data_IF_667642261001
#
_entry.id   IF_667642261001
#
_cell.length_a   1.000
_cell.length_b   1.000
_cell.length_c   1.000
_cell.angle_alpha   90.00
_cell.angle_beta   90.00
_cell.angle_gamma   90.00
#
_symmetry.space_group_name_H-M   'P 1'
#
loop_
_entity.id
_entity.type
_entity.pdbx_description
1 polymer ?
#
# COMPACT_ATOMS: atom_id res chain seq x y z
N UNK A 1 -15.08 37.61 -18.58
CA UNK A 1 -13.90 36.70 -18.93
C UNK A 1 -13.20 36.81 -17.61
N UNK A 2 -13.21 35.45 -16.89
CA UNK A 2 -12.08 35.27 -16.02
C UNK A 2 -11.16 34.30 -16.47
N UNK A 3 -10.20 35.04 -16.90
CA UNK A 3 -8.94 34.20 -17.20
C UNK A 3 -8.21 33.31 -16.17
N UNK A 4 -8.33 31.90 -16.64
CA UNK A 4 -7.91 30.80 -15.94
C UNK A 4 -6.55 31.01 -15.55
N UNK A 5 -6.14 30.94 -14.35
CA UNK A 5 -4.76 30.98 -13.53
C UNK A 5 -3.82 29.93 -14.52
N UNK A 6 -4.10 28.81 -14.82
CA UNK A 6 -3.49 27.81 -15.37
C UNK A 6 -2.45 28.04 -16.73
N UNK A 7 -2.68 29.02 -16.97
CA UNK A 7 -2.21 29.49 -18.34
C UNK A 7 -0.64 30.00 -18.06
N UNK A 8 0.34 29.09 -18.44
CA UNK A 8 1.50 29.16 -18.73
C UNK A 8 2.61 29.98 -18.18
N UNK A 9 3.73 29.80 -17.19
CA UNK A 9 4.58 30.65 -16.79
C UNK A 9 4.39 30.59 -14.98
N UNK A 10 3.64 30.16 -14.13
CA UNK A 10 3.62 30.35 -12.75
C UNK A 10 4.80 29.35 -11.99
N UNK A 11 5.81 29.36 -11.79
CA UNK A 11 6.54 28.66 -11.03
C UNK A 11 6.31 27.58 -10.51
N UNK A 12 6.56 26.35 -11.02
CA UNK A 12 6.19 25.34 -10.04
C UNK A 12 6.24 25.31 -9.02
N UNK A 13 5.04 24.64 -8.13
CA UNK A 13 5.14 24.88 -6.48
C UNK A 13 5.98 23.87 -5.99
N UNK A 14 7.62 23.97 -6.07
CA UNK A 14 8.75 22.68 -5.40
C UNK A 14 8.11 22.88 -4.03
N UNK A 15 7.77 23.98 -3.13
CA UNK A 15 7.63 23.84 -2.01
C UNK A 15 6.15 22.54 -1.69
N UNK A 16 5.48 22.42 -2.37
CA UNK A 16 4.43 21.93 -2.18
C UNK A 16 4.28 20.60 -2.71
N UNK A 17 5.63 20.40 -3.64
CA UNK A 17 6.27 18.95 -4.09
C UNK A 17 6.55 18.28 -3.21
N UNK A 18 7.74 19.31 -2.34
CA UNK A 18 8.19 18.47 -0.65
C UNK A 18 7.56 18.39 0.25
N UNK A 19 6.35 18.95 0.42
CA UNK A 19 4.97 18.87 1.34
C UNK A 19 4.46 17.47 1.52
N UNK A 20 4.15 17.42 -0.27
CA UNK A 20 3.19 16.07 0.16
C UNK A 20 4.43 14.91 0.23
N UNK A 21 5.86 14.82 -0.68
CA UNK A 21 6.91 13.88 -0.47
C UNK A 21 7.11 13.67 1.24
N UNK A 22 7.39 14.53 2.34
CA UNK A 22 7.19 14.58 3.30
C UNK A 22 6.21 13.74 4.09
N UNK A 23 4.81 14.26 3.93
CA UNK A 23 3.38 13.21 4.37
C UNK A 23 3.78 12.37 3.74
N UNK A 24 4.01 11.32 2.30
CA UNK A 24 3.98 10.71 2.09
C UNK A 24 5.25 9.55 3.27
N UNK A 25 6.34 10.20 2.79
CA UNK A 25 7.27 9.69 4.08
C UNK A 25 6.68 9.32 5.33
N UNK A 26 6.33 10.29 6.28
CA UNK A 26 6.10 9.76 6.93
C UNK A 26 4.85 9.28 7.82
N UNK A 27 3.93 8.87 6.52
CA UNK A 27 2.74 7.97 6.62
C UNK A 27 3.61 6.89 6.64
N UNK A 28 4.43 6.67 5.74
CA UNK A 28 4.98 5.29 5.59
C UNK A 28 5.70 5.22 6.94
N UNK A 29 6.40 6.04 7.81
CA UNK A 29 7.79 6.14 8.85
C UNK A 29 6.34 5.34 10.25
N UNK A 30 5.40 6.13 10.31
CA UNK A 30 4.46 5.98 11.26
C UNK A 30 3.93 4.16 11.29
N UNK A 31 3.65 4.02 9.84
CA UNK A 31 2.93 2.42 9.78
C UNK A 31 3.97 1.34 10.13
N UNK A 32 5.34 1.80 8.95
CA UNK A 32 6.11 0.82 9.75
C UNK A 32 7.13 0.52 11.20
N UNK A 33 6.92 2.09 12.12
CA UNK A 33 6.70 1.94 13.58
C UNK A 33 5.67 1.02 14.25
N UNK A 34 4.71 0.89 13.55
CA UNK A 34 3.72 0.46 14.28
C UNK A 34 4.30 -1.18 14.45
N UNK A 35 4.20 -1.50 13.04
CA UNK A 35 4.45 -2.70 12.03
C UNK A 35 5.52 -3.89 12.67
N UNK A 36 6.54 -2.75 12.79
CA UNK A 36 8.02 -3.44 13.65
C UNK A 36 7.61 -3.93 15.53
N UNK A 37 6.55 -3.04 15.92
CA UNK A 37 6.82 -3.38 17.58
C UNK A 37 5.21 -4.08 18.03
N UNK A 38 4.48 -4.81 16.46
CA UNK A 38 3.38 -5.20 16.86
C UNK A 38 3.67 -7.00 17.47
N UNK A 39 5.01 -7.15 17.49
CA UNK A 39 5.00 -8.64 18.25
C UNK A 39 5.35 -7.88 19.71
N UNK A 40 6.02 -6.67 20.30
CA UNK A 40 5.87 -6.44 21.99
C UNK A 40 4.73 -5.75 22.09
N UNK A 41 3.66 -5.58 21.70
CA UNK A 41 2.26 -5.06 21.65
C UNK A 41 1.46 -6.54 22.15
N UNK A 42 2.38 -7.64 21.32
CA UNK A 42 1.05 -8.84 21.34
C UNK A 42 1.56 -9.37 22.41
N UNK A 43 2.79 -9.61 23.33
CA UNK A 43 3.82 -10.22 24.03
C UNK A 43 3.26 -9.77 25.76
N UNK A 44 3.25 -8.43 25.51
CA UNK A 44 2.10 -7.59 26.47
C UNK A 44 0.96 -7.77 27.02
N UNK A 45 0.52 -8.21 25.85
CA UNK A 45 -1.28 -8.25 26.19
C UNK A 45 -1.69 -9.92 26.09
N UNK A 46 -0.42 -10.56 26.03
CA UNK A 46 -0.74 -12.24 25.88
C UNK A 46 -1.14 -12.50 24.43
N UNK A 47 -1.89 -11.46 23.40
CA UNK A 47 -2.68 -12.16 22.51
C UNK A 47 -2.42 -13.35 22.19
N UNK A 48 -3.52 -14.55 21.80
CA UNK A 48 -3.53 -15.17 20.69
C UNK A 48 -3.10 -14.91 19.52
N UNK A 49 -2.84 -14.87 18.12
CA UNK A 49 -2.34 -14.93 16.83
C UNK A 49 -3.98 -14.51 16.37
N UNK A 50 -4.76 -15.41 16.40
CA UNK A 50 -6.36 -14.84 16.27
C UNK A 50 -7.17 -13.76 16.87
N UNK A 51 -6.73 -13.14 18.24
CA UNK A 51 -6.97 -11.91 18.83
C UNK A 51 -6.20 -11.08 18.27
N UNK A 52 -5.18 -11.24 18.05
CA UNK A 52 -4.52 -10.22 17.29
C UNK A 52 -4.73 -10.13 15.14
N UNK A 53 -5.15 -10.86 14.95
CA UNK A 53 -5.76 -10.52 14.09
C UNK A 53 -7.01 -10.09 13.79
N UNK A 54 -8.09 -10.56 14.77
CA UNK A 54 -8.85 -9.42 15.27
C UNK A 54 -8.78 -8.25 15.66
N UNK A 55 -8.04 -7.58 16.11
CA UNK A 55 -7.19 -6.55 16.15
C UNK A 55 -6.94 -5.69 15.35
N UNK A 56 -5.84 -6.38 14.14
CA UNK A 56 -5.36 -5.73 12.76
C UNK A 56 -6.97 -5.66 12.25
N UNK A 57 -7.90 -6.20 12.28
CA UNK A 57 -8.76 -6.13 11.67
C UNK A 57 -9.26 -4.57 11.39
N UNK A 58 -9.10 -4.41 12.59
CA UNK A 58 -9.49 -3.07 13.19
C UNK A 58 -8.93 -1.63 12.63
N UNK A 59 -7.91 -1.96 11.82
CA UNK A 59 -7.13 -1.03 11.23
C UNK A 59 -7.13 -0.93 9.90
N UNK A 60 -7.49 -2.19 9.14
CA UNK A 60 -8.18 -1.87 7.98
C UNK A 60 -10.33 -1.73 7.63
N UNK A 61 -10.67 -1.77 8.84
CA UNK A 61 -12.14 -1.30 8.71
C UNK A 61 -12.02 0.33 9.11
N UNK A 62 -11.32 0.67 10.01
CA UNK A 62 -11.38 2.28 10.05
C UNK A 62 -11.06 2.86 9.18
N UNK A 63 -9.67 2.54 8.41
CA UNK A 63 -9.25 2.97 6.89
C UNK A 63 -10.34 2.76 6.11
N UNK A 64 -11.43 1.55 5.83
CA UNK A 64 -12.16 1.37 4.96
C UNK A 64 -13.19 2.64 5.28
N UNK A 65 -13.41 2.73 6.08
CA UNK A 65 -14.79 3.96 6.89
C UNK A 65 -14.04 5.28 6.28
N UNK A 66 -13.28 5.41 6.90
CA UNK A 66 -12.77 6.80 6.79
C UNK A 66 -12.33 7.65 5.49
N UNK A 67 -11.83 6.30 4.72
CA UNK A 67 -11.32 6.73 3.58
C UNK A 67 -12.92 7.34 2.53
N UNK A 68 -13.85 6.70 2.64
CA UNK A 68 -15.31 7.33 1.93
C UNK A 68 -15.45 8.63 2.35
N UNK A 69 -15.19 8.55 4.00
CA UNK A 69 -15.90 10.23 4.55
C UNK A 69 -14.91 11.39 3.80
N UNK A 70 -13.11 10.71 3.99
CA UNK A 70 -12.39 11.95 3.94
C UNK A 70 -12.35 12.70 2.22
N UNK A 71 -12.99 11.46 1.29
CA UNK A 71 -13.47 12.44 0.06
C UNK A 71 -14.52 13.46 -0.12
N UNK A 72 -15.30 13.26 0.76
CA UNK A 72 -16.45 14.22 0.98
C UNK A 72 -15.72 15.60 1.91
N UNK A 73 -14.95 15.36 2.81
CA UNK A 73 -14.75 16.61 4.06
C UNK A 73 -13.38 16.87 2.94
N UNK A 74 -12.48 16.11 2.70
CA UNK A 74 -11.59 16.62 1.55
C UNK A 74 -12.63 17.85 0.30
N UNK A 75 -13.52 18.10 0.17
CA UNK A 75 -14.53 18.50 -0.75
C UNK A 75 -14.91 19.83 -0.65
N UNK A 76 -15.33 19.62 0.94
CA UNK A 76 -15.94 20.79 1.79
C UNK A 76 -14.67 21.72 2.74
N UNK A 77 -13.71 20.98 3.12
CA UNK A 77 -13.17 21.97 3.86
C UNK A 77 -11.30 21.79 3.36
N UNK A 78 -11.16 21.20 2.50
CA UNK A 78 -9.89 21.31 1.34
C UNK A 78 -9.31 20.11 2.03
N UNK A 79 -8.52 19.36 0.78
CA UNK A 79 -7.35 18.63 1.27
C UNK A 79 -6.39 18.96 2.21
N UNK A 80 -6.17 20.00 1.69
CA UNK A 80 -4.96 20.49 3.04
C UNK A 80 -5.45 20.41 4.22
N UNK A 81 -6.39 20.89 4.69
CA UNK A 81 -6.85 20.89 6.22
C UNK A 81 -7.05 19.10 6.84
N UNK A 82 -7.94 18.84 5.83
CA UNK A 82 -7.80 17.32 6.02
C UNK A 82 -6.78 16.27 6.49
N UNK A 83 -5.75 16.42 5.50
CA UNK A 83 -4.37 15.67 5.27
C UNK A 83 -3.73 16.28 6.79
N UNK A 84 -3.76 17.27 7.10
CA UNK A 84 -3.01 17.53 8.16
C UNK A 84 -3.45 17.03 9.77
N UNK A 85 -5.24 17.34 9.92
CA UNK A 85 -5.52 16.67 10.89
C UNK A 85 -5.66 14.93 10.78
N UNK A 86 -5.48 14.76 9.60
CA UNK A 86 -5.24 12.99 9.75
C UNK A 86 -3.97 12.48 10.20
N UNK A 87 -2.80 13.54 9.29
CA UNK A 87 -1.52 12.91 10.28
C UNK A 87 -1.64 13.16 11.30
N UNK A 88 -1.99 14.92 11.88
CA UNK A 88 -1.52 14.48 13.52
C UNK A 88 -2.25 13.57 14.26
N UNK A 89 -3.72 13.39 13.86
CA UNK A 89 -4.10 11.82 14.21
C UNK A 89 -3.45 10.95 14.39
N UNK A 90 -2.84 10.55 13.18
CA UNK A 90 -2.56 9.60 13.16
C UNK A 90 -0.71 9.23 13.99
N UNK A 91 -0.61 10.17 14.38
CA UNK A 91 0.85 11.22 15.30
C UNK A 91 0.19 10.26 16.74
N UNK A 92 -0.70 10.89 17.19
CA UNK A 92 -1.55 10.47 18.87
C UNK A 92 -1.76 9.60 18.54
N UNK A 93 -2.37 8.68 17.17
CA UNK A 93 -2.72 7.42 17.39
C UNK A 93 -1.57 6.26 17.85
N UNK A 94 -0.58 6.80 17.61
CA UNK A 94 0.67 5.65 17.13
C UNK A 94 1.20 5.54 19.21
N UNK A 95 1.72 6.28 20.23
CA UNK A 95 1.15 5.98 21.58
C UNK A 95 0.37 5.37 22.13
N UNK A 96 -0.42 5.71 21.97
CA UNK A 96 -2.03 5.20 22.04
C UNK A 96 -2.02 3.38 22.17
N UNK A 97 -1.15 3.24 21.09
CA UNK A 97 -1.32 1.70 21.01
C UNK A 97 -0.19 0.75 21.89
N UNK A 98 0.65 1.82 22.34
CA UNK A 98 1.41 1.73 23.38
C UNK A 98 0.63 1.58 24.45
N UNK A 99 0.03 2.57 24.69
CA UNK A 99 -1.10 2.22 26.46
C UNK A 99 -2.22 1.33 26.22
N UNK A 100 -2.83 0.80 25.40
CA UNK A 100 -3.58 -0.17 25.28
C UNK A 100 -3.39 -1.35 25.84
N UNK A 101 -4.14 -1.59 27.58
CA UNK A 101 -3.87 -2.94 28.18
C UNK A 101 -5.27 -4.05 27.83
N UNK A 102 -5.76 -3.29 26.90
CA UNK A 102 -6.63 -4.83 26.62
C UNK A 102 -6.90 -5.18 25.11
N UNK A 103 -7.38 -5.89 25.12
CA UNK A 103 -8.14 -6.00 23.37
C UNK A 103 -8.82 -5.36 23.11
N UNK A 104 -9.79 -4.88 23.61
CA UNK A 104 -10.65 -4.28 23.41
C UNK A 104 -10.12 -2.51 22.98
N UNK A 105 -9.69 -2.28 23.79
CA UNK A 105 -8.90 -1.04 23.66
C UNK A 105 -7.85 -0.84 22.81
N UNK A 106 -7.10 -2.16 22.66
CA UNK A 106 -6.11 -2.26 21.15
C UNK A 106 -7.01 -1.88 19.63
N UNK A 107 -7.86 -2.74 20.05
CA UNK A 107 -8.48 -2.91 18.68
C UNK A 107 -9.24 -1.34 18.51
N UNK A 108 -10.45 -0.84 19.60
CA UNK A 108 -10.50 0.63 19.29
C UNK A 108 -9.24 2.05 18.73
N UNK A 109 -8.17 1.86 19.37
CA UNK A 109 -6.88 2.53 19.14
C UNK A 109 -6.65 1.93 17.45
N UNK A 110 -6.75 0.58 17.35
CA UNK A 110 -6.20 0.27 15.71
C UNK A 110 -7.44 0.86 15.04
N UNK A 111 -8.40 0.42 14.86
CA UNK A 111 -9.44 1.13 14.34
C UNK A 111 -9.41 2.63 14.01
N UNK A 112 -9.06 3.49 14.85
CA UNK A 112 -8.83 5.28 14.91
C UNK A 112 -7.69 5.11 14.14
N UNK A 113 -6.99 4.52 14.46
CA UNK A 113 -5.10 4.47 13.70
C UNK A 113 -5.52 4.39 12.57
N UNK A 114 -6.30 3.27 11.58
CA UNK A 114 -6.85 3.10 10.95
C UNK A 114 -7.58 3.98 9.95
N UNK A 115 -8.21 4.71 10.89
CA UNK A 115 -8.97 5.68 9.97
C UNK A 115 -8.57 6.79 9.97
N UNK A 116 -7.33 7.20 10.92
CA UNK A 116 -6.47 8.51 10.76
C UNK A 116 -5.54 8.41 8.99
N UNK A 117 -5.38 6.89 9.19
CA UNK A 117 -4.14 6.49 7.89
C UNK A 117 -4.81 6.55 6.78
N UNK A 118 -6.10 6.22 6.36
CA UNK A 118 -6.94 5.60 5.30
C UNK A 118 -7.57 7.62 5.18
N UNK A 119 -7.82 8.11 6.19
CA UNK A 119 -8.01 9.37 5.68
C UNK A 119 -6.43 10.34 5.40
N UNK A 120 -5.73 10.22 5.52
CA UNK A 120 -4.29 10.49 5.34
C UNK A 120 -4.24 10.15 3.91
N UNK A 121 -3.94 8.85 3.69
CA UNK A 121 -3.90 8.21 2.12
C UNK A 121 -4.93 8.87 1.24
N UNK A 122 -6.18 8.76 1.14
CA UNK A 122 -6.82 9.30 0.24
C UNK A 122 -6.68 10.85 0.18
N UNK A 123 -6.05 11.82 0.57
CA UNK A 123 -6.36 13.35 1.13
C UNK A 123 -4.54 13.97 0.86
N UNK A 124 -3.79 13.05 1.00
CA UNK A 124 -2.47 13.35 0.53
C UNK A 124 -2.17 12.93 -0.98
N UNK A 125 -2.89 11.77 -1.52
CA UNK A 125 -3.00 11.68 -2.85
C UNK A 125 -3.75 12.50 -3.88
N UNK A 126 -4.98 13.10 -3.11
CA UNK A 126 -5.22 14.41 -3.88
C UNK A 126 -4.39 15.64 -4.16
N UNK A 127 -3.74 15.79 -2.69
CA UNK A 127 -2.58 16.93 -2.96
C UNK A 127 -1.07 16.34 -4.36
N UNK A 128 -0.87 15.20 -4.32
CA UNK A 128 0.02 14.43 -4.97
C UNK A 128 -0.77 14.58 -6.61
N UNK A 129 -1.97 14.75 -6.56
CA UNK A 129 -2.39 14.79 -8.25
C UNK A 129 -2.33 16.33 -8.52
N UNK A 130 -2.77 16.94 -7.14
CA UNK A 130 -3.26 18.44 -7.97
C UNK A 130 -1.62 18.98 -7.94
N UNK A 131 -0.74 18.55 -7.44
CA UNK A 131 0.55 19.06 -7.50
C UNK A 131 1.26 18.38 -8.90
N UNK A 132 0.88 17.27 -9.25
CA UNK A 132 1.19 16.25 -10.52
C UNK A 132 0.58 17.13 -11.84
N UNK A 133 -0.43 17.33 -11.55
CA UNK A 133 -1.04 18.57 -12.62
C UNK A 133 -0.30 19.81 -12.77
N UNK A 134 0.13 20.52 -12.12
CA UNK A 134 1.28 21.49 -11.55
C UNK A 134 2.61 21.59 -12.41
N UNK A 135 2.65 19.99 -12.31
CA UNK A 135 4.05 19.70 -13.01
C UNK A 135 3.89 19.48 -14.52
N UNK A 136 2.82 19.45 -14.83
CA UNK A 136 2.44 18.96 -16.21
C UNK A 136 3.64 17.98 -17.03
N UNK A 137 3.71 16.73 -15.71
CA UNK A 137 4.40 15.62 -16.14
C UNK A 137 3.95 14.37 -14.30
N UNK A 138 4.09 13.41 -15.13
CA UNK A 138 3.91 11.99 -14.10
C UNK A 138 4.83 12.23 -13.03
N UNK A 139 4.27 12.03 -11.86
CA UNK A 139 5.67 12.21 -10.62
C UNK A 139 5.12 11.68 -9.18
N UNK A 140 4.01 10.91 -9.40
CA UNK A 140 2.76 10.37 -8.34
C UNK A 140 3.71 9.25 -8.00
N UNK A 141 3.89 8.30 -8.42
CA UNK A 141 5.46 7.40 -8.32
C UNK A 141 6.35 7.86 -7.43
N UNK A 142 6.78 9.15 -7.61
CA UNK A 142 7.62 9.56 -6.60
C UNK A 142 7.36 10.19 -5.29
N UNK A 143 5.94 10.51 -5.19
CA UNK A 143 5.39 10.33 -3.92
C UNK A 143 5.57 8.80 -3.16
N UNK A 144 5.00 7.80 -3.77
CA UNK A 144 4.80 6.26 -3.44
C UNK A 144 6.13 5.97 -2.92
N UNK A 145 7.41 6.34 -3.71
CA UNK A 145 8.68 5.72 -3.41
C UNK A 145 9.04 6.65 -1.99
N UNK A 146 8.87 7.81 -1.82
CA UNK A 146 8.83 8.32 -0.76
C UNK A 146 8.02 7.86 0.68
N UNK A 147 6.75 7.12 0.55
CA UNK A 147 6.09 6.10 1.68
C UNK A 147 7.21 4.96 1.79
N UNK A 148 7.85 4.35 0.84
CA UNK A 148 8.54 3.11 0.73
C UNK A 148 9.87 3.25 1.35
N UNK A 149 10.79 4.70 1.37
CA UNK A 149 11.37 4.95 1.93
C UNK A 149 11.48 5.09 3.65
N UNK A 150 10.17 5.96 3.55
CA UNK A 150 9.33 6.22 5.35
C UNK A 150 9.36 4.91 5.70
N UNK A 151 9.10 4.15 5.35
CA UNK A 151 8.80 2.50 5.39
C UNK A 151 9.66 1.93 6.26
N UNK A 152 10.88 1.93 5.15
CA UNK A 152 12.51 1.35 5.34
C UNK A 152 12.45 2.07 6.99
N UNK A 153 12.84 3.55 6.65
CA UNK A 153 13.51 3.97 7.54
C UNK A 153 12.52 3.79 8.93
N UNK A 154 11.47 3.72 9.22
CA UNK A 154 10.62 3.43 10.02
C UNK A 154 10.77 2.09 11.18
N UNK A 155 11.07 0.95 9.86
CA UNK A 155 11.40 -0.44 10.10
C UNK A 155 13.01 -0.66 10.85
N UNK A 156 13.81 -0.05 9.75
CA UNK A 156 15.08 0.07 10.73
C UNK A 156 15.39 0.94 12.17
N UNK A 157 14.62 1.88 12.41
CA UNK A 157 14.75 2.78 13.43
C UNK A 157 13.69 1.86 14.37
N UNK A 158 12.67 1.35 14.01
CA UNK A 158 12.42 0.71 14.91
C UNK A 158 12.83 -1.04 15.42
N UNK A 159 13.96 -1.47 14.57
CA UNK A 159 14.50 -2.70 15.13
C UNK A 159 15.86 -2.02 15.47
N UNK A 160 16.57 -1.36 15.17
CA UNK A 160 17.43 -0.60 16.12
C UNK A 160 17.26 -0.55 17.77
N UNK A 161 15.58 0.49 18.00
CA UNK A 161 15.36 0.76 19.07
C UNK A 161 15.21 -0.72 19.91
N UNK A 162 14.43 -1.16 19.10
CA UNK A 162 14.03 -2.36 19.94
C UNK A 162 15.39 -3.35 20.22
N UNK A 163 16.38 -3.65 19.76
CA UNK A 163 17.61 -3.97 19.58
C UNK A 163 18.05 -3.74 21.50
N UNK A 164 17.84 -2.69 21.46
CA UNK A 164 18.42 -1.60 22.84
C UNK A 164 17.49 -2.24 23.65
N UNK A 165 16.61 -2.61 23.62
CA UNK A 165 15.23 -2.81 24.73
C UNK A 165 14.70 -2.05 25.07
N UNK A 166 14.53 -0.76 24.35
CA UNK A 166 13.31 -0.07 24.50
C UNK A 166 12.01 0.07 24.22
N UNK A 167 11.39 -0.04 25.17
CA UNK A 167 9.84 -0.33 25.36
C UNK A 167 9.06 0.32 23.99
N UNK A 168 8.12 -0.17 23.46
CA UNK A 168 7.40 0.53 22.53
C UNK A 168 6.69 2.51 22.59
N UNK A 169 6.60 2.56 23.98
CA UNK A 169 6.10 3.64 24.10
C UNK A 169 6.63 4.87 23.95
N UNK A 170 7.91 4.82 24.44
CA UNK A 170 9.02 5.95 24.45
C UNK A 170 9.22 6.00 23.20
N UNK A 171 9.78 4.50 22.66
CA UNK A 171 9.63 4.83 20.92
C UNK A 171 8.32 5.62 20.09
N UNK A 172 7.65 5.01 20.40
CA UNK A 172 6.13 5.47 19.76
C UNK A 172 5.74 7.30 20.22
N UNK A 173 6.45 7.58 20.95
CA UNK A 173 6.41 9.27 21.48
C UNK A 173 7.13 10.05 21.14
N UNK A 174 8.76 9.60 20.55
CA UNK A 174 9.58 9.95 20.18
C UNK A 174 9.42 10.40 18.33
N UNK A 175 8.89 9.43 17.98
CA UNK A 175 8.31 9.01 16.07
C UNK A 175 7.10 10.03 16.55
N UNK A 176 6.27 10.13 16.81
CA UNK A 176 5.18 10.80 16.83
C UNK A 176 5.22 12.61 17.01
N UNK A 177 6.45 12.64 18.15
CA UNK A 177 6.54 14.11 18.07
C UNK A 177 7.32 14.85 17.21
N UNK A 178 8.54 13.68 16.75
CA UNK A 178 8.88 14.18 15.48
C UNK A 178 8.18 14.38 13.70
N UNK A 179 7.23 13.38 13.76
CA UNK A 179 6.21 13.46 12.73
C UNK A 179 5.47 14.73 13.10
N UNK A 180 5.16 14.82 14.36
CA UNK A 180 3.74 15.62 13.93
C UNK A 180 4.92 17.20 14.32
N UNK A 181 6.13 17.63 14.01
CA UNK A 181 6.66 18.81 13.78
C UNK A 181 6.53 18.95 12.39
N UNK A 182 7.88 17.53 11.98
CA UNK A 182 7.23 17.55 10.20
C UNK A 182 6.45 18.00 9.76
N UNK A 183 4.67 17.21 10.12
CA UNK A 183 3.71 17.43 9.19
C UNK A 183 3.45 18.89 9.26
N UNK A 184 3.12 19.60 10.95
CA UNK A 184 2.97 21.08 10.66
C UNK A 184 3.85 22.09 10.02
N UNK A 185 5.22 21.51 9.84
CA UNK A 185 6.10 22.01 8.86
C UNK A 185 5.58 21.99 7.14
N UNK A 186 5.29 20.64 6.99
CA UNK A 186 4.42 20.52 5.41
C UNK A 186 3.58 20.91 5.00
N UNK A 187 2.59 20.78 5.93
CA UNK A 187 1.34 21.56 6.15
C UNK A 187 1.09 23.02 5.54
N UNK A 188 2.30 24.04 5.80
CA UNK A 188 2.08 25.05 5.10
C UNK A 188 2.48 25.56 3.58
N UNK A 189 3.11 23.96 3.21
CA UNK A 189 3.54 24.21 1.39
C UNK A 189 2.66 23.27 0.98
N UNK A 190 1.38 22.54 2.00
CA UNK A 190 0.40 21.75 0.48
C UNK A 190 -0.31 23.42 -0.14
N UNK A 191 -1.01 22.43 -1.37
CA UNK A 191 -1.53 23.40 -1.64
C UNK A 191 -3.43 23.67 -1.25
N UNK A 192 -3.66 24.88 -1.41
CA UNK A 192 -5.30 25.36 -1.18
C UNK A 192 -6.65 24.75 -1.70
N UNK A 193 -7.16 24.55 -1.08
CA UNK A 193 -8.90 23.77 -1.37
C UNK A 193 -9.11 24.40 -3.04
N UNK A 194 -9.00 25.96 -3.27
CA UNK A 194 -9.82 26.30 -4.58
C UNK A 194 -8.41 25.50 -5.62
N UNK A 195 -7.24 24.56 -5.27
CA UNK A 195 -6.46 24.43 -6.19
C UNK A 195 -6.77 22.92 -6.69
N UNK A 196 -8.08 22.50 -6.17
CA UNK A 196 -8.61 21.03 -6.14
C UNK A 196 -9.68 21.15 -7.11
N UNK A 197 -9.14 19.55 -8.33
CA UNK A 197 -9.76 19.73 -9.14
C UNK A 197 -11.64 18.90 -8.44
N UNK A 198 -12.82 19.28 -8.66
CA UNK A 198 -13.85 18.75 -8.62
C UNK A 198 -14.27 17.41 -8.65
N UNK A 199 -14.29 16.48 -7.87
CA UNK A 199 -14.26 14.63 -7.79
C UNK A 199 -16.10 14.77 -8.64
N UNK A 200 -16.27 14.36 -9.84
CA UNK A 200 -17.87 14.21 -10.16
C UNK A 200 -17.62 12.94 -9.74
N UNK A 201 -19.14 12.39 -9.27
CA UNK A 201 -19.87 11.41 -8.26
C UNK A 201 -19.48 10.15 -8.78
N UNK A 202 -19.62 8.90 -7.82
CA UNK A 202 -19.77 7.69 -7.90
C UNK A 202 -20.77 7.33 -8.77
N UNK A 203 -20.37 6.78 -10.01
CA UNK A 203 -21.45 5.93 -10.98
C UNK A 203 -21.66 4.33 -10.48
N UNK A 204 -21.99 3.96 -10.43
CA UNK A 204 -22.26 2.41 -10.00
C UNK A 204 -21.88 1.87 -11.24
N UNK A 205 -20.77 1.15 -11.76
CA UNK A 205 -20.93 -0.21 -13.27
C UNK A 205 -21.34 -1.86 -12.46
N UNK A 206 -21.99 -2.22 -13.63
CA UNK A 206 -22.05 -3.50 -13.15
C UNK A 206 -20.44 -4.18 -13.34
N UNK A 207 -20.14 -5.08 -12.06
CA UNK A 207 -18.86 -6.06 -12.38
C UNK A 207 -19.12 -6.89 -13.71
N UNK A 208 -18.13 -6.45 -14.92
CA UNK A 208 -17.83 -7.20 -15.70
C UNK A 208 -16.60 -8.86 -15.67
N UNK A 209 -17.08 -9.88 -15.99
CA UNK A 209 -15.87 -10.90 -15.90
C UNK A 209 -14.27 -10.55 -16.08
N UNK A 210 -14.20 -9.15 -16.10
CA UNK A 210 -12.79 -9.13 -16.97
C UNK A 210 -12.43 -8.00 -15.64
N UNK A 211 -13.29 -7.16 -14.68
CA UNK A 211 -12.89 -6.07 -13.34
C UNK A 211 -12.98 -7.35 -12.44
N UNK A 212 -13.77 -8.33 -11.83
CA UNK A 212 -13.82 -9.50 -11.02
C UNK A 212 -12.47 -10.25 -11.27
N UNK A 213 -12.08 -10.28 -12.25
CA UNK A 213 -10.87 -10.81 -12.47
C UNK A 213 -9.36 -10.12 -12.15
N UNK A 214 -9.89 -8.81 -12.75
CA UNK A 214 -8.87 -7.61 -12.26
C UNK A 214 -9.07 -7.16 -10.35
N UNK A 215 -10.34 -7.20 -10.08
CA UNK A 215 -10.38 -7.16 -8.47
C UNK A 215 -10.27 -8.27 -7.64
N UNK A 216 -9.64 -9.45 -8.33
CA UNK A 216 -8.99 -10.59 -7.54
C UNK A 216 -7.64 -10.71 -7.77
N UNK A 217 -7.45 -10.11 -8.85
CA UNK A 217 -5.66 -9.98 -8.96
C UNK A 217 -5.27 -9.17 -7.69
N UNK A 218 -5.85 -7.95 -7.69
CA UNK A 218 -5.69 -6.87 -6.27
C UNK A 218 -6.18 -7.05 -4.97
N UNK A 219 -6.84 -8.22 -4.63
CA UNK A 219 -7.24 -8.82 -3.63
C UNK A 219 -6.57 -9.61 -3.25
N UNK A 220 -5.61 -10.84 -4.10
CA UNK A 220 -4.64 -11.46 -4.02
C UNK A 220 -3.58 -10.50 -3.65
N UNK A 221 -3.09 -9.36 -4.01
CA UNK A 221 -1.62 -8.89 -4.21
C UNK A 221 -1.58 -8.24 -2.71
N UNK A 222 -2.94 -7.18 -2.45
CA UNK A 222 -3.03 -6.49 -1.59
C UNK A 222 -3.55 -7.10 0.25
N UNK A 223 -3.70 -8.32 0.02
CA UNK A 223 -3.79 -9.13 1.13
C UNK A 223 -2.29 -9.60 1.37
N UNK A 224 -1.58 -9.70 0.58
CA UNK A 224 -0.05 -10.37 0.38
C UNK A 224 0.32 -9.41 1.29
N UNK A 225 0.73 -8.13 0.79
CA UNK A 225 1.19 -7.47 1.30
C UNK A 225 1.18 -6.48 2.64
N UNK A 226 -0.59 -6.95 3.05
CA UNK A 226 -1.45 -6.70 4.47
C UNK A 226 -0.31 -7.86 5.19
N UNK A 227 -0.33 -8.84 4.69
CA UNK A 227 0.33 -10.14 5.70
C UNK A 227 1.63 -9.59 5.70
N UNK A 228 2.94 -9.25 4.59
CA UNK A 228 3.67 -9.21 5.10
C UNK A 228 4.14 -7.75 6.34
N UNK A 229 3.65 -7.13 6.16
CA UNK A 229 3.08 -5.85 6.73
C UNK A 229 3.29 -6.13 8.17
N UNK A 230 2.14 -6.99 8.69
CA UNK A 230 1.17 -7.36 10.14
C UNK A 230 2.10 -8.12 10.52
N UNK A 231 2.43 -9.72 9.56
CA UNK A 231 3.14 -10.54 10.27
C UNK A 231 4.21 -11.34 10.00
N UNK A 232 5.36 -10.46 9.22
CA UNK A 232 6.84 -10.75 9.02
C UNK A 232 7.60 -10.51 10.27
N UNK A 233 6.92 -9.55 10.95
CA UNK A 233 8.14 -9.23 12.28
C UNK A 233 7.81 -10.32 13.44
N UNK A 234 6.73 -11.09 13.46
CA UNK A 234 5.56 -11.95 14.28
C UNK A 234 6.51 -12.78 13.73
N UNK A 235 6.81 -13.48 12.42
CA UNK A 235 6.92 -14.89 11.83
C UNK A 235 8.60 -15.46 12.51
N UNK A 236 9.56 -13.93 12.25
CA UNK A 236 11.10 -13.94 12.48
C UNK A 236 11.01 -13.83 14.17
N UNK A 237 10.56 -13.07 14.73
CA UNK A 237 10.62 -13.08 15.90
C UNK A 237 10.08 -14.40 17.25
N UNK A 238 8.79 -14.66 16.03
CA UNK A 238 8.29 -16.01 17.37
C UNK A 238 8.30 -17.39 16.68
N UNK A 239 8.81 -17.56 15.45
CA UNK A 239 9.20 -18.65 14.65
C UNK A 239 10.34 -19.09 14.52
N UNK A 240 11.01 -17.87 13.98
CA UNK A 240 12.92 -18.22 13.68
C UNK A 240 13.97 -17.52 14.77
N UNK A 241 13.28 -17.16 15.86
CA UNK A 241 13.44 -16.58 17.36
C UNK A 241 14.76 -15.69 17.01
N UNK A 242 14.74 -14.86 16.10
CA UNK A 242 15.41 -13.98 15.47
C UNK A 242 15.82 -12.92 16.74
N UNK A 243 14.70 -12.64 17.65
CA UNK A 243 14.89 -11.33 18.79
C UNK A 243 14.27 -9.98 18.14
N UNK A 244 14.16 -9.40 19.05
CA UNK A 244 13.39 -7.54 18.47
C UNK A 244 13.62 -6.97 17.27
N UNK A 245 15.32 -6.60 17.29
CA UNK A 245 15.90 -5.86 16.39
C UNK A 245 15.79 -6.69 15.05
N UNK A 246 16.17 -8.06 14.86
CA UNK A 246 15.92 -8.57 13.44
C UNK A 246 14.57 -8.74 13.20
N UNK A 247 13.88 -8.96 14.38
CA UNK A 247 12.28 -8.97 13.60
C UNK A 247 11.81 -7.95 12.71
N UNK A 248 11.86 -6.83 13.00
CA UNK A 248 11.58 -5.53 11.86
C UNK A 248 12.55 -5.88 10.97
N UNK A 249 13.68 -6.43 10.56
CA UNK A 249 14.05 -6.82 9.18
C UNK A 249 13.57 -7.58 7.67
N UNK A 250 12.44 -8.15 8.77
CA UNK A 250 11.43 -8.67 7.66
C UNK A 250 11.02 -7.49 6.50
N UNK A 251 10.61 -7.25 7.39
CA UNK A 251 9.64 -5.60 7.00
C UNK A 251 10.25 -4.86 5.97
N UNK A 252 11.69 -4.71 6.20
CA UNK A 252 12.36 -3.73 6.21
C UNK A 252 13.33 -4.35 4.49
N UNK A 253 13.49 -5.39 4.57
CA UNK A 253 13.86 -6.13 3.28
C UNK A 253 12.60 -6.03 2.02
N UNK A 254 11.38 -6.42 2.96
CA UNK A 254 10.03 -5.90 1.54
C UNK A 254 9.88 -4.85 0.84
N UNK A 255 10.35 -3.68 2.28
CA UNK A 255 10.04 -2.32 1.80
C UNK A 255 10.75 -1.60 1.00
N UNK A 256 12.05 -2.13 1.07
CA UNK A 256 13.66 -1.61 0.15
C UNK A 256 13.21 -2.35 -1.33
N UNK A 257 13.24 -3.38 -1.47
CA UNK A 257 13.01 -3.86 -2.80
C UNK A 257 11.47 -3.47 -3.13
N UNK A 258 10.68 -3.97 -2.64
CA UNK A 258 9.36 -3.07 -3.00
C UNK A 258 9.85 -1.45 -4.20
N UNK A 259 10.26 -0.69 -2.63
CA UNK A 259 10.56 0.32 -3.42
C UNK A 259 11.32 0.25 -5.04
N UNK A 260 12.27 0.13 -5.09
CA UNK A 260 13.50 -0.44 -6.07
C UNK A 260 12.65 -0.87 -7.06
N UNK A 261 11.53 -2.02 -6.85
CA UNK A 261 11.12 -2.81 -8.06
C UNK A 261 9.83 -1.71 -8.71
N UNK A 262 9.39 -0.61 -7.51
CA UNK A 262 8.11 0.48 -8.46
C UNK A 262 8.98 1.36 -8.93
N UNK A 263 10.53 1.52 -8.94
CA UNK A 263 11.27 2.60 -9.35
C UNK A 263 11.60 2.26 -10.98
N UNK A 264 11.97 0.89 -10.61
CA UNK A 264 12.63 0.10 -12.35
C UNK A 264 11.38 -0.70 -13.11
N UNK A 265 9.87 -0.20 -12.54
CA UNK A 265 9.00 -0.89 -12.79
C UNK A 265 8.52 -0.70 -14.30
N UNK A 266 8.27 0.31 -14.76
CA UNK A 266 7.98 1.30 -15.93
C UNK A 266 8.27 0.70 -16.89
N UNK A 267 9.52 0.78 -16.99
CA UNK A 267 11.01 0.87 -17.81
C UNK A 267 10.62 -0.87 -18.38
N UNK A 268 10.25 -1.92 -17.07
CA UNK A 268 10.52 -3.34 -17.14
C UNK A 268 8.72 -3.55 -18.00
N UNK A 269 7.89 -2.93 -17.57
CA UNK A 269 6.84 -3.05 -18.02
C UNK A 269 6.31 -2.81 -19.61
N UNK A 270 7.31 -1.89 -20.12
CA UNK A 270 6.94 -1.39 -21.39
C UNK A 270 8.26 -2.32 -22.32
N UNK A 271 9.05 -2.86 -21.64
CA UNK A 271 9.60 -4.13 -22.62
C UNK A 271 8.94 -5.76 -22.85
N UNK A 272 8.64 -6.33 -21.65
CA UNK A 272 7.68 -7.29 -21.19
C UNK A 272 6.44 -7.17 -21.42
N UNK A 273 5.97 -6.35 -21.42
CA UNK A 273 4.25 -6.02 -21.19
C UNK A 273 3.74 -6.41 -20.21
N UNK A 274 2.37 -5.74 -19.65
CA UNK A 274 1.83 -5.88 -18.69
C UNK A 274 1.61 -7.22 -17.56
N UNK A 275 1.12 -8.21 -18.47
CA UNK A 275 0.71 -9.09 -18.05
C UNK A 275 2.00 -10.14 -17.72
N UNK A 276 3.04 -10.06 -18.31
CA UNK A 276 4.02 -10.55 -18.12
C UNK A 276 4.40 -10.21 -16.92
N UNK A 277 4.27 -9.14 -16.44
CA UNK A 277 4.98 -8.45 -15.32
C UNK A 277 4.16 -8.88 -14.13
N UNK A 278 2.88 -9.02 -14.34
CA UNK A 278 1.63 -9.51 -13.25
C UNK A 278 2.10 -11.45 -13.09
N UNK A 279 2.12 -11.98 -14.11
CA UNK A 279 2.35 -13.31 -14.19
C UNK A 279 3.95 -13.45 -13.19
N UNK A 280 5.22 -12.86 -13.45
CA UNK A 280 6.54 -13.06 -12.80
C UNK A 280 6.72 -12.73 -11.56
N UNK A 281 5.72 -11.14 -11.32
CA UNK A 281 5.54 -10.85 -10.34
C UNK A 281 4.94 -11.68 -8.91
N UNK A 282 3.62 -12.18 -9.27
CA UNK A 282 3.54 -13.32 -9.13
C UNK A 282 4.15 -14.86 -8.37
N UNK A 283 4.54 -15.36 -8.94
CA UNK A 283 5.85 -16.54 -9.39
C UNK A 283 6.93 -16.11 -8.49
N UNK A 284 7.28 -14.89 -9.14
CA UNK A 284 8.58 -14.74 -7.49
C UNK A 284 8.20 -14.11 -6.18
N UNK A 285 7.16 -13.94 -5.72
CA UNK A 285 6.08 -13.61 -4.72
C UNK A 285 6.33 -14.87 -3.86
N UNK A 286 5.52 -15.68 -4.83
CA UNK A 286 4.81 -17.09 -4.21
C UNK A 286 6.63 -18.13 -4.11
N UNK A 287 7.52 -17.99 -4.94
CA UNK A 287 8.76 -18.53 -4.71
C UNK A 287 9.50 -17.87 -3.65
N UNK A 288 9.51 -16.46 -3.57
CA UNK A 288 10.17 -15.93 -1.97
C UNK A 288 9.59 -15.80 -0.70
N UNK A 289 8.30 -16.27 -1.17
CA UNK A 289 7.63 -16.59 0.81
C UNK A 289 8.00 -18.02 0.77
N UNK A 290 7.38 -18.96 0.16
CA UNK A 290 7.82 -20.48 -0.10
C UNK A 290 9.46 -20.52 0.32
N UNK A 291 10.39 -19.81 -0.23
CA UNK A 291 12.02 -19.88 0.76
C UNK A 291 11.49 -19.59 2.24
N UNK A 292 11.23 -18.18 2.51
CA UNK A 292 10.62 -17.87 3.71
C UNK A 292 10.55 -18.85 4.83
N UNK A 293 9.50 -19.84 4.33
CA UNK A 293 8.61 -20.57 5.30
C UNK A 293 9.40 -21.86 5.09
N UNK A 294 9.74 -22.65 3.87
CA UNK A 294 10.48 -23.72 3.84
C UNK A 294 12.04 -23.44 4.77
N UNK A 295 12.46 -22.31 4.48
CA UNK A 295 14.22 -22.58 4.88
C UNK A 295 14.43 -21.91 6.27
N UNK A 296 14.18 -22.55 7.22
CA UNK A 296 14.20 -22.12 8.68
C UNK A 296 15.98 -21.06 8.95
N UNK A 297 15.96 -20.34 8.11
CA UNK A 297 17.52 -19.75 7.99
C UNK A 297 17.13 -18.06 7.55
N UNK A 298 17.41 -17.38 8.82
CA UNK A 298 17.13 -15.85 8.74
C UNK A 298 18.03 -15.27 6.96
N UNK A 299 18.93 -15.24 6.72
CA UNK A 299 18.97 -14.54 5.31
C UNK A 299 18.04 -14.85 4.81
N UNK A 300 18.01 -16.24 3.76
CA UNK A 300 16.92 -16.87 2.77
C UNK A 300 15.42 -16.70 3.29
N UNK A 301 15.21 -16.49 4.86
CA UNK A 301 13.75 -15.78 5.00
C UNK A 301 13.82 -14.43 4.88
N UNK A 302 15.01 -13.16 5.01
CA UNK A 302 15.05 -12.02 4.89
C UNK A 302 14.52 -11.62 3.14
N UNK A 303 15.49 -12.62 2.14
CA UNK A 303 15.52 -12.51 0.79
C UNK A 303 14.22 -13.05 -0.23
N UNK A 304 13.39 -14.18 0.61
CA UNK A 304 12.23 -14.44 0.21
C UNK A 304 11.01 -12.88 0.71
N UNK A 305 11.24 -12.19 1.68
CA UNK A 305 10.29 -11.24 2.24
C UNK A 305 10.83 -10.05 1.15
N UNK A 306 12.19 -9.71 0.88
CA UNK A 306 12.76 -8.78 -1.00
C UNK A 306 11.83 -9.44 -1.69
N UNK A 307 11.75 -10.76 -2.03
CA UNK A 307 11.16 -10.79 -3.16
C UNK A 307 10.12 -11.00 -3.25
N UNK A 308 8.94 -11.07 -2.67
CA UNK A 308 7.36 -11.14 -2.21
C UNK A 308 7.46 -9.36 -2.38
N UNK A 309 8.09 -8.40 -1.99
CA UNK A 309 8.78 -6.61 -2.30
C UNK A 309 8.68 -6.81 -3.62
N UNK A 310 9.64 -7.39 -4.33
CA UNK A 310 9.50 -7.66 -6.17
C UNK A 310 8.58 -7.57 -6.66
N UNK A 311 7.91 -8.86 -6.44
CA UNK A 311 7.01 -9.76 -7.08
C UNK A 311 5.81 -8.50 -6.87
N UNK A 312 5.28 -7.90 -5.87
CA UNK A 312 4.31 -7.53 -5.79
C UNK A 312 4.23 -5.78 -6.29
N UNK A 313 5.53 -5.16 -6.36
CA UNK A 313 5.67 -3.79 -6.51
C UNK A 313 5.20 -3.22 -7.41
N UNK A 314 5.17 -4.08 -8.59
CA UNK A 314 3.96 -3.39 -10.06
C UNK A 314 2.56 -3.90 -10.26
N UNK A 315 2.11 -5.21 -9.55
CA UNK A 315 0.57 -5.90 -10.32
C UNK A 315 -0.19 -4.86 -9.67
N UNK A 316 -0.33 -4.46 -8.09
CA UNK A 316 -1.30 -3.86 -8.12
C UNK A 316 -1.72 -1.67 -8.86
N UNK A 317 -0.36 -1.56 -9.02
CA UNK A 317 -0.49 -0.60 -10.16
C UNK A 317 -0.94 -0.54 -11.55
N UNK A 318 -0.31 -1.66 -11.90
CA UNK A 318 -0.66 -2.54 -13.76
C UNK A 318 -2.58 -2.92 -13.46
N UNK A 319 -2.72 -3.20 -12.26
CA UNK A 319 -3.96 -4.41 -12.44
C UNK A 319 -4.67 -2.95 -12.41
N UNK A 320 -4.99 -1.40 -11.96
CA UNK A 320 -5.79 -0.58 -11.92
C UNK A 320 -5.80 -0.03 -13.08
N UNK A 321 -4.68 0.30 -13.44
CA UNK A 321 -4.60 0.56 -15.16
C UNK A 321 -4.99 0.17 -15.93
N UNK A 322 -4.78 -1.58 -15.72
CA UNK A 322 -5.73 -2.36 -16.68
C UNK A 322 -7.32 -2.01 -16.75
N UNK A 323 -7.54 -2.00 -15.21
CA UNK A 323 -8.94 -1.80 -14.84
C UNK A 323 -9.70 -0.34 -15.91
N UNK A 324 -8.73 0.95 -15.73
CA UNK A 324 -9.21 2.16 -16.42
C UNK A 324 -9.28 2.30 -17.81
N UNK A 325 -8.57 0.49 -18.46
CA UNK A 325 -8.58 0.63 -20.00
C UNK A 325 -9.62 -0.76 -20.56
N UNK A 326 -10.42 -0.96 -19.31
CA UNK A 326 -11.79 -1.63 -20.03
C UNK A 326 -12.89 -1.11 -20.36
N UNK A 327 -13.19 0.15 -19.96
CA UNK A 327 -14.27 1.31 -20.68
C UNK A 327 -13.72 1.90 -20.81
N UNK A 328 -14.17 3.21 -21.58
CA UNK A 328 -13.41 4.79 -21.64
C UNK A 328 -14.58 5.11 -21.05
N UNK A 329 -15.81 4.65 -21.45
CA UNK A 329 -17.02 5.65 -20.43
C UNK A 329 -17.20 5.92 -19.17
N UNK A 330 -16.46 4.63 -18.62
CA UNK A 330 -16.67 4.28 -17.28
C UNK A 330 -15.50 3.78 -15.96
N UNK A 331 -13.82 4.61 -16.78
CA UNK A 331 -12.88 3.75 -16.17
C UNK A 331 -12.83 4.24 -14.54
N UNK A 332 -13.12 5.49 -14.17
CA UNK A 332 -13.35 6.11 -13.09
C UNK A 332 -13.84 4.92 -11.90
N UNK A 333 -15.01 3.89 -12.77
CA UNK A 333 -15.92 3.49 -11.68
C UNK A 333 -14.93 2.12 -11.77
N UNK A 334 -14.49 1.45 -13.01
CA UNK A 334 -13.98 0.04 -13.02
C UNK A 334 -12.18 0.41 -11.73
N UNK A 335 -12.05 1.94 -11.91
CA UNK A 335 -10.44 1.63 -10.74
C UNK A 335 -11.13 1.48 -9.81
N UNK A 336 -12.22 1.89 -9.59
CA UNK A 336 -12.85 2.16 -8.27
C UNK A 336 -13.29 0.86 -7.44
N UNK A 337 -14.16 0.05 -8.22
CA UNK A 337 -14.51 -1.26 -7.93
C UNK A 337 -13.19 -2.49 -7.71
N UNK A 338 -12.09 -2.07 -8.43
CA UNK A 338 -10.99 -3.31 -8.39
C UNK A 338 -10.10 -2.47 -7.33
N UNK A 339 -9.63 -1.52 -7.36
CA UNK A 339 -9.95 -0.59 -5.69
C UNK A 339 -10.25 -1.27 -4.51
N UNK A 340 -11.30 -1.21 -4.62
CA UNK A 340 -12.53 -2.07 -3.40
C UNK A 340 -11.92 -3.37 -3.21
N UNK A 341 -11.99 -4.49 -4.32
CA UNK A 341 -11.42 -5.61 -3.97
C UNK A 341 -10.10 -5.61 -3.13
N UNK A 342 -9.34 -5.34 -3.47
CA UNK A 342 -7.48 -4.58 -2.90
C UNK A 342 -8.22 -4.47 -1.24
N UNK A 343 -8.63 -3.75 -1.33
CA UNK A 343 -8.88 -2.87 -0.05
C UNK A 343 -9.48 -3.99 0.61
N UNK A 344 -10.84 -4.64 0.35
CA UNK A 344 -11.19 -5.82 1.28
C UNK A 344 -10.45 -7.31 1.46
N UNK A 345 -9.33 -7.11 0.23
CA UNK A 345 -8.32 -8.20 0.63
C UNK A 345 -7.62 -7.34 1.90
N UNK A 346 -7.04 -6.15 2.36
CA UNK A 346 -6.05 -5.37 3.10
C UNK A 346 -7.45 -5.52 4.40
N UNK A 347 -8.57 -6.03 4.47
CA UNK A 347 -9.32 -6.15 5.75
C UNK A 347 -9.48 -7.58 5.76
N UNK A 348 -9.67 -8.32 5.01
CA UNK A 348 -10.20 -10.15 5.09
C UNK A 348 -8.42 -10.62 5.96
N UNK A 349 -7.38 -10.03 5.50
CA UNK A 349 -5.78 -11.09 5.90
C UNK A 349 -5.86 -11.13 6.95
N UNK A 350 -5.66 -10.02 7.99
CA UNK A 350 -5.29 -10.12 9.32
C UNK A 350 -6.36 -11.30 9.86
N UNK A 351 -7.11 -11.41 10.00
CA UNK A 351 -8.12 -12.12 10.70
C UNK A 351 -8.00 -13.81 10.20
N UNK A 352 -8.15 -13.89 8.46
CA UNK A 352 -7.54 -14.89 8.32
C UNK A 352 -6.78 -15.28 8.85
N UNK A 353 -5.50 -14.98 8.16
CA UNK A 353 -3.85 -15.51 8.59
C UNK A 353 -3.88 -15.47 10.02
N UNK A 354 -4.64 -14.47 11.32
CA UNK A 354 -4.94 -15.30 12.35
C UNK A 354 -5.36 -15.65 12.60
N UNK A 355 -6.64 -16.44 12.47
CA UNK A 355 -7.29 -17.68 13.01
C UNK A 355 -7.02 -18.64 12.61
N UNK A 356 -6.39 -18.89 11.22
CA UNK A 356 -5.53 -19.87 10.87
C UNK A 356 -4.24 -20.06 11.28
N UNK A 357 -3.34 -19.28 11.86
CA UNK A 357 -2.41 -19.19 12.65
C UNK A 357 -2.62 -19.74 14.50
N UNK A 358 -3.80 -19.35 14.77
CA UNK A 358 -4.05 -19.83 16.06
C UNK A 358 -4.52 -21.43 15.94
N UNK A 359 -4.93 -21.77 15.07
CA UNK A 359 -5.41 -23.48 14.93
C UNK A 359 -4.39 -23.99 14.45
N UNK A 360 -3.89 -23.73 13.52
CA UNK A 360 -2.52 -24.76 12.88
C UNK A 360 -0.82 -24.03 13.24
N UNK A 361 -0.36 -23.42 12.44
CA UNK A 361 0.82 -22.16 13.08
C UNK A 361 0.77 -20.97 11.71
N UNK A 362 1.30 -19.88 12.47
CA UNK A 362 1.42 -18.69 11.63
C UNK A 362 2.47 -19.44 10.12
N UNK A 363 3.05 -19.81 10.17
CA UNK A 363 3.85 -20.66 8.90
C UNK A 363 3.24 -21.11 7.86
N UNK A 364 2.02 -21.89 8.34
CA UNK A 364 1.00 -22.59 7.33
C UNK A 364 0.12 -21.39 7.31
N UNK A 365 -0.14 -20.53 8.02
CA UNK A 365 -0.93 -19.66 7.54
C UNK A 365 -0.62 -18.76 6.63
N UNK A 366 0.58 -18.16 6.55
CA UNK A 366 1.41 -17.40 5.33
C UNK A 366 1.40 -18.12 4.23
N UNK A 367 1.55 -19.37 4.15
CA UNK A 367 1.26 -20.54 3.28
C UNK A 367 0.19 -20.13 2.37
N UNK A 368 -0.63 -19.77 3.21
CA UNK A 368 -2.07 -18.91 2.35
C UNK A 368 -1.46 -17.85 1.32
N UNK A 369 -0.76 -16.94 1.44
CA UNK A 369 -0.17 -15.99 0.88
C UNK A 369 0.53 -16.60 -0.72
N UNK A 370 0.89 -17.67 -0.16
CA UNK A 370 1.61 -18.23 -1.44
C UNK A 370 0.79 -18.80 -2.69
N UNK A 371 -0.51 -19.55 -1.87
CA UNK A 371 -1.42 -19.74 -3.11
C UNK A 371 -1.92 -18.61 -3.42
N UNK A 372 -2.14 -17.24 -2.87
CA UNK A 372 -2.59 -15.80 -3.58
C UNK A 372 -1.91 -15.44 -4.57
N UNK A 373 -0.82 -15.42 -4.65
CA UNK A 373 0.36 -15.03 -5.38
C UNK A 373 0.69 -16.06 -6.50
N UNK A 374 0.28 -17.18 -6.08
CA UNK A 374 -0.04 -18.01 -7.69
C UNK A 374 -1.31 -17.99 -8.36
N UNK A 375 -2.19 -17.36 -7.70
CA UNK A 375 -4.02 -16.87 -8.16
C UNK A 375 -3.59 -15.75 -8.96
N UNK A 376 -2.74 -14.93 -8.19
CA UNK A 376 -2.52 -13.34 -8.99
C UNK A 376 -1.51 -13.82 -10.85
N UNK A 377 -0.45 -14.59 -10.47
CA UNK A 377 -0.07 -14.83 -11.50
C UNK A 377 -0.53 -16.21 -12.60
N UNK A 378 -1.57 -16.70 -12.30
CA UNK A 378 -3.16 -17.28 -13.28
C UNK A 378 -3.72 -16.43 -14.03
N UNK A 379 -4.25 -15.86 -12.96
CA UNK A 379 -5.14 -14.52 -13.55
C UNK A 379 -4.16 -13.57 -13.89
N UNK A 380 -2.70 -13.64 -14.26
CA UNK A 380 -2.01 -12.38 -14.98
C UNK A 380 -2.55 -12.23 -16.64
N UNK A 381 -3.57 -12.92 -17.12
CA UNK A 381 -4.49 -12.91 -18.64
C UNK A 381 -5.27 -11.44 -18.62
N UNK A 382 -5.67 -11.14 -17.33
CA UNK A 382 -6.98 -10.67 -17.01
C UNK A 382 -6.65 -9.03 -17.13
N UNK A 383 -5.10 -8.67 -16.96
CA UNK A 383 -4.49 -7.27 -17.40
C UNK A 383 -3.93 -6.94 -18.50
N UNK A 384 -3.95 -7.54 -19.43
CA UNK A 384 -4.26 -7.31 -21.24
C UNK A 384 -3.30 -8.18 -22.11
N UNK A 385 -3.44 -7.96 -22.80
CA UNK A 385 -2.98 -8.62 -24.08
C UNK A 385 -1.29 -8.54 -24.55
N UNK A 386 -0.34 -9.65 -24.75
CA UNK A 386 1.44 -9.05 -24.60
C UNK A 386 1.39 -8.26 -26.34
N UNK A 387 2.03 -7.59 -25.97
CA UNK A 387 2.41 -6.92 -27.18
C UNK A 387 2.63 -7.42 -28.45
N UNK A 388 3.03 -9.09 -28.15
CA UNK A 388 2.89 -9.61 -29.77
C UNK A 388 1.64 -10.06 -30.22
N UNK A 389 0.74 -10.41 -29.46
CA UNK A 389 -0.94 -10.56 -29.88
C UNK A 389 -1.36 -9.00 -30.71
N UNK A 390 -0.83 -8.05 -30.02
CA UNK A 390 -1.63 -6.71 -30.90
C UNK A 390 -0.71 -6.59 -31.87
N UNK A 391 0.59 -6.48 -31.92
CA UNK A 391 1.30 -6.47 -33.20
C UNK A 391 0.62 -7.53 -34.40
N UNK A 392 0.43 -8.87 -33.85
CA UNK A 392 -0.04 -9.64 -35.21
C UNK A 392 -1.99 -9.27 -35.16
N UNK A 393 -2.17 -8.92 -34.34
CA UNK A 393 -3.51 -8.08 -34.92
C UNK A 393 -3.67 -7.14 -35.85
N UNK A 394 -2.65 -6.35 -35.62
CA UNK A 394 -2.45 -5.12 -36.81
C UNK A 394 -2.22 -5.25 -37.58
N UNK A 395 -0.96 -6.90 -37.93
CA UNK A 395 -0.77 -7.04 -39.46
C UNK A 395 -1.60 -7.74 -40.05
N UNK A 396 -2.25 -8.82 -39.22
CA UNK A 396 -3.17 -9.13 -40.04
C UNK A 396 -4.43 -7.96 -40.12
N UNK A 397 -4.52 -6.65 -39.82
CA UNK A 397 -5.43 -5.69 -39.85
C UNK A 397 -4.92 -5.31 -41.39
N UNK A 398 -3.89 -4.48 -41.34
CA UNK A 398 -2.95 -4.34 -42.32
C UNK A 398 -3.61 -5.45 -43.85
N UNK A 399 -2.79 -6.40 -43.71
CA UNK A 399 -3.03 -7.66 -44.82
C UNK A 399 -4.65 -7.52 -45.04
N UNK A 400 -5.64 -7.24 -44.62
CA UNK A 400 -7.02 -7.50 -44.80
C UNK A 400 -6.81 -6.24 -45.50
N UNK A 401 -6.69 -5.32 -44.95
CA UNK A 401 -6.96 -3.66 -45.88
C UNK A 401 -6.41 -4.29 -47.03
N UNK A 402 -5.02 -4.39 -47.26
CA UNK A 402 -4.28 -4.43 -48.70
C UNK A 402 -4.94 -4.94 -49.19
N UNK A 403 -5.54 -6.67 -48.60
CA UNK A 403 -6.53 -7.36 -49.75
C UNK A 403 -7.89 -7.33 -50.25
N UNK A 404 -8.53 -6.03 -49.79
CA UNK A 404 -9.59 -5.34 -50.00
C UNK A 404 -9.43 -4.30 -51.48
N UNK A 405 -8.68 -3.45 -51.69
CA UNK A 405 -7.99 -3.22 -52.26
C UNK A 405 -7.86 -3.56 -54.05
N UNK A 406 -7.05 -4.71 -53.85
CA UNK A 406 -7.10 -5.54 -55.05
C UNK A 406 -8.63 -5.81 -55.53
#
# INVERSE_FOLDING_TARGET
MSQDPLQAGAPVPQSARVGVAILFFLNGTIFATWATRIPAVQARLALTPGELGLALFGTAAGALVAMNLSGYLAARFGSRSVTTIAALSLCLMLPLLALASTLPALVTTLVLFGASNGSMDVTMNTQGVAVERLYGRPILNSFHACYSLGGLVGALAGGLVASHGVAPLPHFLGVAFLCAILTLSAARSLLPAHAEAQRTGVAFARPTRAILALGLVAFCVVLGEGAIADWSAIYLNGTLRTGAGLAAAGYAAFSVVMAVGRGVGDPLTARLGPRTMVRLGGLVAALGLTLALVVSWIPIALLGFGLVGAGFSVVFPLTLSAAGHTSKQAAGTAIAAVATCGYVGFLVGPPVIGFVANVLSLRTALGFVVVLSLCAAAFARAVGGDKHTENGQVLKAIERSESSIR
#
